data_IF_324843305870
#
_entry.id   IF_324843305870
#
_cell.length_a   1.000
_cell.length_b   1.000
_cell.length_c   1.000
_cell.angle_alpha   90.00
_cell.angle_beta   90.00
_cell.angle_gamma   90.00
#
_symmetry.space_group_name_H-M   'P 1'
#
loop_
_entity.id
_entity.type
_entity.pdbx_description
1 polymer ?
#
# COMPACT_ATOMS: atom_id res chain seq x y z
N UNK A 1 12.11 15.05 27.12
CA UNK A 1 12.55 15.74 27.97
C UNK A 1 11.20 16.92 28.11
N UNK A 2 10.46 17.52 28.95
CA UNK A 2 9.42 17.78 29.67
C UNK A 2 9.75 19.64 28.76
N UNK A 3 10.98 19.34 28.14
CA UNK A 3 11.43 21.08 27.73
C UNK A 3 10.95 21.35 26.28
N UNK A 4 10.14 21.07 25.42
CA UNK A 4 9.32 20.50 24.62
C UNK A 4 7.87 20.59 24.37
N UNK A 5 7.47 21.90 25.27
CA UNK A 5 5.63 22.09 25.09
C UNK A 5 5.27 22.51 23.88
N UNK A 6 5.31 22.48 22.86
CA UNK A 6 5.04 22.22 21.75
C UNK A 6 3.61 23.22 21.84
N UNK A 7 2.89 24.01 20.89
CA UNK A 7 1.29 24.65 21.26
C UNK A 7 0.78 24.34 20.17
N UNK A 8 -0.12 24.26 19.85
CA UNK A 8 -1.59 24.05 18.62
C UNK A 8 -1.33 25.17 17.67
N UNK A 9 -0.87 26.48 18.20
CA UNK A 9 -0.65 27.58 17.46
C UNK A 9 0.87 27.69 17.02
N UNK A 10 1.57 26.62 17.23
CA UNK A 10 2.96 26.51 16.59
C UNK A 10 2.05 25.63 15.54
N UNK A 11 1.70 23.91 15.71
CA UNK A 11 1.46 22.98 14.36
C UNK A 11 1.12 23.89 13.63
N UNK A 12 -0.54 24.44 13.84
CA UNK A 12 -1.23 25.53 13.31
C UNK A 12 -0.26 26.42 12.20
N UNK A 13 1.18 26.89 12.50
CA UNK A 13 1.70 28.02 11.30
C UNK A 13 2.89 27.15 10.68
N UNK A 14 3.18 25.72 11.48
CA UNK A 14 3.72 24.98 10.05
C UNK A 14 2.86 24.29 9.35
N UNK A 15 1.27 24.21 9.85
CA UNK A 15 0.57 23.58 8.17
C UNK A 15 0.27 24.51 7.42
N UNK A 16 0.43 26.06 7.72
CA UNK A 16 -0.28 27.49 7.48
C UNK A 16 0.92 27.56 6.59
N UNK A 17 2.30 27.16 6.96
CA UNK A 17 3.62 27.68 6.11
C UNK A 17 3.70 26.47 5.12
N UNK A 18 3.27 25.29 5.12
CA UNK A 18 3.12 24.04 4.24
C UNK A 18 2.50 24.13 3.26
N UNK A 19 1.24 25.08 3.82
CA UNK A 19 -0.11 25.07 2.71
C UNK A 19 0.43 26.50 1.77
N UNK A 20 0.87 27.30 2.24
CA UNK A 20 1.53 28.63 1.13
C UNK A 20 2.80 27.73 0.23
N UNK A 21 3.66 27.14 0.62
CA UNK A 21 4.69 26.40 0.00
C UNK A 21 3.77 25.51 -1.44
N UNK A 22 2.76 25.03 -1.06
CA UNK A 22 2.78 24.05 -1.82
C UNK A 22 1.72 25.20 -2.72
N UNK A 23 1.12 26.15 -2.14
CA UNK A 23 -0.05 27.06 -3.29
C UNK A 23 1.25 28.15 -4.05
N UNK A 24 2.45 28.37 -3.77
CA UNK A 24 3.45 28.99 -4.23
C UNK A 24 4.37 28.27 -5.14
N UNK A 25 4.37 27.15 -4.32
CA UNK A 25 4.51 25.65 -5.63
C UNK A 25 6.27 25.64 -5.55
N UNK A 26 7.05 26.37 -4.61
CA UNK A 26 8.31 25.97 -4.35
C UNK A 26 8.84 26.53 -2.63
N UNK A 27 9.50 25.70 -2.35
CA UNK A 27 9.63 26.15 -0.57
C UNK A 27 10.58 27.64 -0.89
N UNK A 28 10.25 28.25 0.46
CA UNK A 28 10.84 29.73 0.89
C UNK A 28 12.40 29.56 1.63
N UNK A 29 13.35 28.53 0.49
CA UNK A 29 14.67 28.49 0.74
C UNK A 29 15.22 29.69 -0.42
N UNK A 30 16.62 30.16 -0.19
CA UNK A 30 17.57 30.54 -1.21
C UNK A 30 17.11 30.51 -2.09
N UNK A 31 17.00 28.87 -3.04
CA UNK A 31 16.98 28.73 -4.18
C UNK A 31 15.48 28.45 -4.79
N UNK A 32 14.58 29.18 -3.89
CA UNK A 32 13.34 28.76 -4.10
C UNK A 32 12.98 27.24 -5.02
N UNK A 33 13.51 26.42 -4.63
CA UNK A 33 13.52 24.98 -4.78
C UNK A 33 11.88 24.68 -4.64
N UNK A 34 11.74 23.94 -6.09
CA UNK A 34 10.61 23.00 -6.76
C UNK A 34 10.12 22.57 -5.21
N UNK A 35 8.50 22.13 -5.45
CA UNK A 35 8.10 20.99 -4.08
C UNK A 35 7.68 19.53 -5.23
N UNK A 36 8.74 18.50 -4.80
CA UNK A 36 8.64 17.35 -4.98
C UNK A 36 7.64 16.51 -3.90
N UNK A 37 6.84 15.48 -3.65
CA UNK A 37 6.38 14.54 -3.37
C UNK A 37 6.96 13.93 -1.90
N UNK A 38 8.61 13.94 -2.25
CA UNK A 38 9.73 13.65 -1.59
C UNK A 38 10.24 14.79 -0.65
N UNK A 39 10.26 15.93 -0.68
CA UNK A 39 10.59 16.77 -0.01
C UNK A 39 9.32 17.63 0.84
N UNK A 40 8.07 17.76 0.16
CA UNK A 40 7.09 17.94 0.84
C UNK A 40 6.65 16.55 2.19
N UNK A 41 7.06 15.43 2.14
CA UNK A 41 7.02 14.34 2.76
C UNK A 41 8.03 14.69 3.70
N UNK A 42 9.13 15.12 3.38
CA UNK A 42 10.83 15.34 4.32
C UNK A 42 10.02 16.74 5.28
N UNK A 43 9.52 17.81 4.78
CA UNK A 43 8.96 18.45 5.35
C UNK A 43 7.89 18.88 6.85
N UNK A 44 7.08 17.53 6.16
CA UNK A 44 5.57 17.02 6.86
C UNK A 44 6.30 16.26 7.97
N UNK A 45 7.19 15.70 7.67
CA UNK A 45 7.62 14.38 9.06
C UNK A 45 8.26 14.89 9.71
N UNK A 46 9.48 14.78 9.46
CA UNK A 46 11.00 15.24 10.46
C UNK A 46 10.96 16.44 10.61
N UNK A 47 10.83 17.09 9.60
CA UNK A 47 10.94 18.99 9.30
C UNK A 47 12.68 18.68 8.34
N UNK A 48 12.76 19.80 7.66
CA UNK A 48 14.00 20.01 6.97
C UNK A 48 15.06 20.08 7.48
N UNK A 49 15.70 19.11 8.30
CA UNK A 49 17.07 19.38 8.82
C UNK A 49 18.18 19.86 7.25
N UNK A 50 18.78 21.05 7.11
CA UNK A 50 19.34 21.49 6.36
C UNK A 50 20.22 22.43 6.21
N UNK A 51 21.48 22.85 5.95
CA UNK A 51 22.34 24.02 5.79
C UNK A 51 21.94 25.26 5.24
N UNK A 52 21.26 24.98 4.46
CA UNK A 52 20.59 25.67 3.22
C UNK A 52 19.06 26.68 3.96
N UNK A 53 19.13 27.62 4.15
CA UNK A 53 19.07 28.91 5.02
C UNK A 53 17.38 28.96 4.52
N UNK A 54 16.23 28.79 5.29
CA UNK A 54 15.00 28.57 4.62
C UNK A 54 14.25 27.36 4.71
N UNK A 55 15.14 26.43 4.24
CA UNK A 55 14.83 24.85 5.31
C UNK A 55 14.39 24.98 6.21
N UNK A 56 15.04 25.38 7.94
CA UNK A 56 15.12 25.63 8.91
C UNK A 56 13.30 25.93 9.32
N UNK A 57 12.91 26.48 9.00
CA UNK A 57 11.74 27.17 9.09
C UNK A 57 10.15 25.78 9.33
N UNK A 58 10.92 24.57 8.26
CA UNK A 58 9.88 23.45 8.23
C UNK A 58 9.86 22.48 9.69
N UNK A 59 9.49 22.61 10.62
CA UNK A 59 9.29 21.54 11.39
C UNK A 59 8.71 20.44 11.38
N UNK A 60 8.65 19.38 12.55
CA UNK A 60 8.28 18.28 12.31
C UNK A 60 6.52 17.92 12.57
N UNK A 61 6.03 18.68 11.88
CA UNK A 61 4.10 18.69 11.76
C UNK A 61 3.58 17.50 12.17
N UNK A 62 4.45 16.48 11.16
CA UNK A 62 3.54 15.00 11.59
C UNK A 62 3.94 14.37 13.08
N UNK A 63 4.89 14.59 13.37
CA UNK A 63 5.35 14.35 14.63
C UNK A 63 4.94 14.99 15.70
N UNK A 64 5.40 16.20 15.52
CA UNK A 64 4.63 16.78 16.80
C UNK A 64 2.90 16.52 16.62
N UNK A 65 2.20 16.16 15.72
CA UNK A 65 0.53 16.09 16.26
C UNK A 65 0.25 14.65 16.81
N UNK A 66 1.33 13.78 16.64
CA UNK A 66 1.61 12.64 17.20
C UNK A 66 1.44 12.84 18.82
N UNK A 67 2.49 13.58 19.44
CA UNK A 67 2.31 14.16 20.63
C UNK A 67 2.42 14.49 21.32
N UNK A 68 1.14 15.68 20.59
CA UNK A 68 0.09 16.53 20.88
C UNK A 68 -1.13 15.64 21.43
N UNK A 69 -1.65 14.91 20.54
CA UNK A 69 -2.48 13.58 20.65
C UNK A 69 -2.06 12.63 21.68
N UNK A 70 -0.91 12.10 21.74
CA UNK A 70 -0.92 11.51 23.21
C UNK A 70 -0.41 11.65 24.40
N UNK A 71 -0.34 13.00 24.36
CA UNK A 71 -0.05 13.66 25.89
C UNK A 71 -1.64 14.94 26.20
N UNK A 72 -2.95 14.48 25.14
CA UNK A 72 -3.78 14.97 25.23
C UNK A 72 -4.08 15.64 26.61
N UNK A 73 -4.02 14.27 27.39
CA UNK A 73 -4.79 14.28 28.84
C UNK A 73 -3.60 14.82 30.11
N UNK A 74 -2.38 15.29 29.51
CA UNK A 74 -1.46 15.68 30.85
C UNK A 74 -1.89 17.07 31.57
N UNK A 75 -2.34 17.78 30.78
CA UNK A 75 -3.13 19.00 30.98
C UNK A 75 -3.83 18.64 32.33
N UNK A 76 -5.01 17.97 32.28
CA UNK A 76 -5.93 17.34 33.32
C UNK A 76 -4.74 16.36 34.61
N UNK A 77 -4.19 15.95 34.10
CA UNK A 77 -3.45 14.52 35.16
C UNK A 77 -2.07 15.45 35.79
N UNK A 78 -1.21 15.90 35.12
CA UNK A 78 -0.14 16.47 35.05
C UNK A 78 0.45 15.58 35.26
N UNK A 79 0.11 14.09 34.76
CA UNK A 79 1.13 13.05 35.00
C UNK A 79 1.60 12.46 33.33
N UNK A 80 3.12 12.35 33.44
CA UNK A 80 3.60 12.18 31.59
C UNK A 80 3.20 10.53 31.40
N UNK A 81 1.61 10.29 31.12
CA UNK A 81 1.31 9.06 30.68
C UNK A 81 0.84 9.13 29.50
N UNK A 82 1.65 8.64 28.30
CA UNK A 82 1.79 8.39 26.64
C UNK A 82 0.70 7.99 26.07
N UNK A 83 -0.40 8.55 25.58
CA UNK A 83 -1.50 7.52 25.04
C UNK A 83 -0.74 6.68 23.37
N UNK A 84 -2.06 6.02 23.07
CA UNK A 84 -1.38 4.85 22.03
C UNK A 84 -0.41 5.94 21.09
N UNK A 85 -1.24 6.63 20.68
CA UNK A 85 -1.32 8.06 19.52
C UNK A 85 0.67 8.30 19.55
N UNK A 86 1.38 8.33 21.14
CA UNK A 86 3.24 8.24 20.79
C UNK A 86 3.43 6.95 20.61
N UNK A 87 3.29 5.99 20.26
CA UNK A 87 4.10 4.68 19.97
C UNK A 87 3.32 3.74 18.60
N UNK A 88 4.27 4.05 17.29
CA UNK A 88 3.97 3.37 16.48
C UNK A 88 3.19 2.18 16.59
N UNK A 89 3.16 1.18 17.01
CA UNK A 89 3.11 -0.33 16.94
C UNK A 89 1.46 0.09 17.63
N UNK A 90 1.09 0.70 18.46
CA UNK A 90 -0.36 1.05 18.60
C UNK A 90 -1.14 2.03 18.37
N UNK A 91 -0.31 3.43 17.45
CA UNK A 91 -1.26 4.39 17.72
C UNK A 91 -2.40 4.27 16.43
N UNK A 92 -2.53 3.57 15.40
CA UNK A 92 -3.56 2.96 14.56
C UNK A 92 -4.51 2.76 15.22
N UNK A 93 -4.61 1.78 16.42
CA UNK A 93 -5.55 1.26 17.02
C UNK A 93 -6.55 2.47 17.44
N UNK A 94 -6.42 4.26 17.69
CA UNK A 94 -6.89 5.08 17.91
C UNK A 94 -7.63 5.42 16.93
N UNK A 95 -8.86 5.79 16.74
CA UNK A 95 -9.66 6.46 15.69
C UNK A 95 -9.20 7.53 15.63
N UNK A 96 -8.39 8.86 16.00
CA UNK A 96 -8.29 9.83 16.14
C UNK A 96 -6.42 9.83 14.86
N UNK A 97 -5.95 8.64 15.33
CA UNK A 97 -5.14 8.05 14.16
C UNK A 97 -4.81 8.56 12.79
N UNK A 98 -6.55 7.67 12.21
CA UNK A 98 -7.15 8.32 10.79
C UNK A 98 -7.34 9.64 11.11
N UNK A 99 -7.60 10.32 11.46
CA UNK A 99 -8.37 11.78 11.29
C UNK A 99 -7.02 12.72 11.28
N UNK A 100 -5.79 12.34 11.93
CA UNK A 100 -4.86 12.83 11.95
C UNK A 100 -4.33 12.64 10.55
N UNK A 101 -4.09 11.80 10.11
CA UNK A 101 -3.05 10.74 8.67
C UNK A 101 -4.24 11.61 7.28
N UNK A 102 -5.66 11.77 7.51
CA UNK A 102 -6.64 12.74 6.15
C UNK A 102 -6.15 13.60 6.65
N UNK A 103 -5.83 14.26 7.50
CA UNK A 103 -5.66 16.02 7.38
C UNK A 103 -3.96 16.17 6.97
N UNK A 104 -3.10 15.01 7.11
CA UNK A 104 -1.59 15.28 6.44
C UNK A 104 -2.20 14.55 5.25
N UNK A 105 -2.87 13.99 4.65
CA UNK A 105 -3.18 13.69 3.43
C UNK A 105 -3.56 14.46 2.57
N UNK A 106 -4.43 15.69 3.30
CA UNK A 106 -4.83 16.78 2.39
C UNK A 106 -4.10 17.67 1.91
N UNK A 107 -2.74 17.51 2.67
CA UNK A 107 -1.67 18.39 2.02
C UNK A 107 -1.00 17.79 0.94
N UNK A 108 -0.66 16.69 1.17
CA UNK A 108 0.34 15.76 -0.34
C UNK A 108 -1.15 15.85 -1.34
N UNK A 109 -2.60 15.96 -1.53
CA UNK A 109 -4.09 16.15 -1.94
C UNK A 109 -3.61 17.59 -2.58
N UNK A 110 -3.76 18.88 -2.27
CA UNK A 110 -3.50 20.09 -2.10
C UNK A 110 -1.76 20.17 -3.29
N UNK A 111 -0.83 19.29 -2.99
CA UNK A 111 0.03 19.22 -4.52
C UNK A 111 0.06 18.57 -5.33
N UNK A 112 -0.50 18.02 -5.01
CA UNK A 112 -1.06 16.74 -6.31
C UNK A 112 -2.21 17.38 -7.53
N UNK A 113 -3.16 17.56 -6.95
CA UNK A 113 -3.99 18.69 -7.09
C UNK A 113 -3.71 20.21 -8.61
N UNK A 114 -2.07 19.88 -8.12
CA UNK A 114 -1.98 21.33 -8.80
C UNK A 114 -0.67 20.51 -9.92
N UNK A 115 -0.51 19.29 -10.17
CA UNK A 115 0.19 18.55 -10.88
C UNK A 115 -0.07 18.65 -12.34
N UNK A 116 -1.23 18.57 -12.40
CA UNK A 116 -2.17 18.23 -13.80
C UNK A 116 -2.50 16.80 -13.92
N UNK A 117 -2.89 16.49 -15.13
CA UNK A 117 -3.49 14.86 -15.07
C UNK A 117 -2.73 14.45 -15.75
N UNK A 118 -2.46 12.90 -15.79
CA UNK A 118 -1.53 12.28 -16.11
C UNK A 118 -1.50 12.03 -17.69
N UNK A 119 -0.32 12.52 -18.31
CA UNK A 119 -0.50 11.81 -19.84
C UNK A 119 0.07 10.36 -19.71
N UNK A 120 -0.95 9.77 -20.94
CA UNK A 120 -0.69 8.40 -21.32
C UNK A 120 -0.41 8.02 -22.51
N UNK A 121 0.33 8.95 -23.12
CA UNK A 121 1.14 8.98 -24.62
C UNK A 121 1.64 8.10 -24.94
N UNK A 122 2.29 7.18 -23.94
CA UNK A 122 3.69 6.38 -23.67
C UNK A 122 3.38 4.67 -23.38
N UNK A 123 1.85 4.74 -23.67
CA UNK A 123 1.44 3.29 -22.85
C UNK A 123 1.31 2.02 -24.16
N UNK A 124 1.70 0.44 -23.67
CA UNK A 124 2.55 -0.17 -24.60
C UNK A 124 0.98 -0.78 -25.37
N UNK A 125 1.32 -0.86 -26.54
CA UNK A 125 0.59 -1.49 -27.62
C UNK A 125 -0.17 -2.95 -27.32
N UNK A 126 -1.25 -3.07 -26.07
CA UNK A 126 -1.38 -3.82 -25.23
C UNK A 126 -2.76 -3.50 -24.80
N UNK A 127 -3.73 -4.73 -24.86
CA UNK A 127 -5.28 -4.22 -24.94
C UNK A 127 -5.77 -5.45 -24.34
N UNK A 128 -6.53 -5.12 -23.02
CA UNK A 128 -7.22 -5.88 -22.35
C UNK A 128 -8.94 -6.09 -22.59
N UNK A 129 -9.09 -7.44 -22.86
CA UNK A 129 -10.84 -7.54 -23.09
C UNK A 129 -11.91 -7.30 -22.53
N UNK A 130 -12.61 -7.02 -22.80
CA UNK A 130 -14.02 -6.42 -21.67
C UNK A 130 -14.60 -7.37 -20.93
N UNK A 131 -13.83 -9.01 -21.02
CA UNK A 131 -14.23 -9.90 -20.06
C UNK A 131 -12.93 -10.28 -19.88
N UNK A 132 -11.74 -9.82 -19.74
CA UNK A 132 -9.99 -10.24 -19.58
C UNK A 132 -9.67 -10.63 -17.47
N UNK A 133 -10.98 -9.98 -17.20
CA UNK A 133 -10.78 -9.87 -15.74
C UNK A 133 -11.26 -10.70 -14.81
N UNK A 134 -10.42 -11.44 -14.51
CA UNK A 134 -11.07 -13.17 -14.04
C UNK A 134 -10.96 -13.33 -12.83
N UNK A 135 -11.64 -13.38 -11.82
CA UNK A 135 -11.52 -14.08 -10.54
C UNK A 135 -11.93 -15.10 -10.41
N UNK A 136 -10.66 -15.97 -9.63
CA UNK A 136 -11.38 -17.38 -9.05
C UNK A 136 -10.64 -17.51 -8.17
N UNK A 137 -11.24 -18.69 -7.28
CA UNK A 137 -10.29 -19.17 -6.06
C UNK A 137 -9.29 -20.50 -6.45
N UNK A 138 -8.81 -20.97 -5.71
CA UNK A 138 -8.10 -21.66 -6.22
C UNK A 138 -8.63 -23.04 -5.80
N UNK A 139 -9.59 -23.43 -4.89
CA UNK A 139 -10.17 -24.63 -4.93
C UNK A 139 -11.05 -24.89 -5.87
N UNK A 140 -11.72 -23.60 -6.99
CA UNK A 140 -12.12 -23.79 -8.11
C UNK A 140 -11.51 -24.45 -9.29
N UNK A 141 -10.24 -24.51 -9.20
CA UNK A 141 -9.24 -24.70 -10.43
C UNK A 141 -8.66 -26.40 -10.14
N UNK A 142 -8.97 -26.70 -11.69
CA UNK A 142 -9.09 -28.32 -11.49
C UNK A 142 -7.65 -29.06 -11.17
N UNK A 143 -7.17 -29.72 -10.83
CA UNK A 143 -5.58 -30.41 -10.62
C UNK A 143 -5.16 -29.42 -9.51
N UNK A 144 -4.94 -28.18 -9.15
CA UNK A 144 -4.46 -27.66 -8.29
C UNK A 144 -3.74 -27.66 -6.84
N UNK A 145 -4.79 -28.52 -6.27
CA UNK A 145 -4.99 -29.18 -4.76
C UNK A 145 -3.77 -30.12 -4.47
N UNK A 146 -2.91 -29.31 -3.63
CA UNK A 146 -1.76 -30.23 -3.50
C UNK A 146 -0.73 -30.03 -4.13
N UNK A 147 -0.60 -29.05 -5.11
CA UNK A 147 0.49 -28.57 -6.07
C UNK A 147 1.14 -27.35 -4.80
N UNK A 148 2.57 -27.29 -4.86
CA UNK A 148 3.28 -25.88 -4.26
C UNK A 148 3.93 -24.89 -5.73
N UNK A 149 3.96 -24.05 -4.56
CA UNK A 149 4.26 -22.75 -5.89
C UNK A 149 6.33 -23.36 -6.68
N UNK A 150 6.47 -23.01 -7.53
CA UNK A 150 5.26 -22.21 -8.70
C UNK A 150 4.44 -23.22 -9.39
N UNK A 151 4.40 -23.90 -8.94
CA UNK A 151 3.25 -25.59 -9.94
C UNK A 151 2.35 -25.02 -9.72
N UNK A 152 1.62 -24.34 -8.97
CA UNK A 152 0.30 -23.23 -8.73
C UNK A 152 -0.48 -22.32 -9.97
N UNK A 153 0.81 -21.87 -10.04
CA UNK A 153 0.45 -20.51 -11.23
C UNK A 153 0.96 -20.93 -12.68
N UNK A 154 1.67 -22.49 -12.84
CA UNK A 154 1.78 -23.11 -14.03
C UNK A 154 0.54 -24.07 -14.45
N UNK A 155 -0.12 -24.76 -13.32
CA UNK A 155 -1.23 -25.31 -13.70
C UNK A 155 -2.33 -24.41 -13.73
N UNK A 156 -2.91 -23.17 -12.96
CA UNK A 156 -3.45 -22.16 -13.29
C UNK A 156 -3.64 -21.65 -14.57
N UNK A 157 -2.29 -21.24 -15.23
CA UNK A 157 -2.23 -20.44 -16.35
C UNK A 157 -2.75 -21.43 -17.37
N UNK A 158 -1.82 -23.02 -17.40
CA UNK A 158 -2.46 -23.89 -18.07
C UNK A 158 -4.19 -24.20 -18.26
N UNK A 159 -4.13 -24.22 -17.29
CA UNK A 159 -6.60 -24.42 -17.24
C UNK A 159 -7.05 -22.90 -18.07
N UNK A 160 -6.40 -21.80 -17.57
CA UNK A 160 -6.61 -20.68 -17.64
C UNK A 160 -6.39 -20.60 -19.40
N UNK A 161 -5.40 -20.66 -20.12
CA UNK A 161 -5.66 -21.04 -21.56
C UNK A 161 -6.08 -21.97 -21.87
N UNK A 162 -6.49 -22.89 -21.50
CA UNK A 162 -7.68 -23.98 -21.96
C UNK A 162 -9.22 -23.41 -22.10
N UNK A 163 -9.30 -22.90 -20.64
CA UNK A 163 -10.68 -22.24 -20.19
C UNK A 163 -11.14 -21.18 -20.94
N UNK A 164 -10.26 -19.98 -21.48
CA UNK A 164 -10.31 -18.77 -21.33
C UNK A 164 -9.53 -18.45 -22.67
N UNK A 165 -8.30 -19.06 -22.87
CA UNK A 165 -7.78 -18.98 -23.97
C UNK A 165 -8.20 -19.13 -25.31
N UNK A 166 -7.29 -18.85 -26.40
CA UNK A 166 -7.59 -18.81 -28.13
C UNK A 166 -9.03 -18.57 -28.51
N UNK A 167 -9.57 -19.86 -28.51
CA UNK A 167 -10.89 -19.67 -29.11
C UNK A 167 -11.79 -19.61 -27.74
N UNK A 168 -11.94 -19.62 -26.73
CA UNK A 168 -12.67 -18.93 -25.65
C UNK A 168 -12.79 -18.12 -25.14
N UNK A 169 -11.53 -16.52 -24.98
CA UNK A 169 -11.75 -15.62 -25.01
C UNK A 169 -13.01 -14.47 -24.52
N UNK A 170 -14.27 -15.00 -25.72
CA UNK A 170 -15.21 -14.03 -25.86
C UNK A 170 -16.37 -14.95 -25.21
N UNK A 171 -16.57 -16.37 -25.04
CA UNK A 171 -17.66 -17.08 -24.74
C UNK A 171 -18.08 -16.49 -22.93
N UNK A 172 -19.15 -16.96 -23.18
CA UNK A 172 -19.66 -16.77 -21.50
C UNK A 172 -19.33 -18.17 -20.67
N UNK A 173 -18.56 -18.01 -19.37
CA UNK A 173 -18.28 -18.42 -18.40
C UNK A 173 -18.96 -18.66 -17.02
N UNK A 174 -20.02 -19.87 -17.12
CA UNK A 174 -21.19 -19.81 -16.29
C UNK A 174 -20.51 -20.71 -14.99
N UNK A 175 -19.38 -20.97 -14.10
CA UNK A 175 -19.12 -21.83 -13.19
C UNK A 175 -18.13 -21.70 -12.58
N UNK A 176 -16.92 -21.10 -12.69
CA UNK A 176 -15.64 -21.00 -11.98
C UNK A 176 -15.22 -19.43 -12.10
N UNK A 177 -15.67 -18.46 -12.62
CA UNK A 177 -15.39 -17.04 -12.53
C UNK A 177 -16.06 -16.42 -10.94
N UNK A 178 -15.98 -15.73 -10.28
CA UNK A 178 -16.58 -14.84 -9.87
C UNK A 178 -16.67 -13.49 -9.99
N UNK A 179 -17.77 -12.53 -9.72
CA UNK A 179 -17.92 -11.60 -9.48
C UNK A 179 -17.89 -10.52 -7.91
N UNK A 180 -18.17 -11.66 -7.09
CA UNK A 180 -18.03 -11.17 -5.58
C UNK A 180 -17.46 -12.16 -4.96
N UNK A 181 -16.29 -11.23 -3.61
CA UNK A 181 -15.74 -11.64 -2.75
C UNK A 181 -16.48 -12.72 -1.62
N UNK A 182 -16.27 -14.20 -1.69
CA UNK A 182 -16.74 -14.59 -0.64
C UNK A 182 -15.94 -14.29 1.07
N UNK A 183 -16.12 -13.16 1.60
CA UNK A 183 -15.76 -12.93 2.85
C UNK A 183 -16.04 -13.74 3.71
N UNK A 184 -15.21 -14.14 4.72
CA UNK A 184 -16.08 -14.97 6.02
C UNK A 184 -14.91 -14.14 7.43
N UNK A 185 -15.54 -14.05 8.27
CA UNK A 185 -14.68 -13.65 9.69
C UNK A 185 -14.14 -14.93 10.47
N UNK A 186 -12.78 -14.42 10.26
CA UNK A 186 -11.74 -15.96 10.98
C UNK A 186 -11.39 -14.96 12.19
N UNK A 187 -10.87 -16.28 12.95
CA UNK A 187 -10.50 -15.73 14.78
C UNK A 187 -8.94 -16.03 14.27
N UNK A 188 -8.17 -15.06 14.60
CA UNK A 188 -6.26 -16.04 14.78
C UNK A 188 -5.69 -15.67 15.66
N UNK A 189 -5.13 -16.76 16.55
CA UNK A 189 -4.76 -16.35 17.77
C UNK A 189 -2.98 -15.20 17.28
N UNK A 190 -2.73 -14.20 17.46
CA UNK A 190 -1.77 -13.68 17.10
C UNK A 190 -0.51 -13.82 18.77
N UNK A 191 0.56 -13.62 18.11
CA UNK A 191 1.76 -14.00 19.35
C UNK A 191 2.02 -12.67 19.23
N UNK A 192 2.92 -11.84 19.79
CA UNK A 192 3.48 -10.52 20.22
C UNK A 192 5.02 -11.07 19.82
N UNK A 193 5.78 -10.72 18.36
CA UNK A 193 7.39 -11.61 19.02
C UNK A 193 8.02 -10.57 19.25
N UNK A 194 7.62 -9.75 19.22
CA UNK A 194 8.45 -8.24 19.70
C UNK A 194 8.43 -7.75 21.29
N UNK A 195 7.46 -8.39 21.85
CA UNK A 195 6.99 -8.20 23.11
C UNK A 195 7.66 -9.44 24.12
N UNK A 196 6.21 -9.84 25.19
CA UNK A 196 6.33 -11.37 26.08
C UNK A 196 5.88 -12.35 25.15
N UNK A 197 6.07 -12.32 23.98
CA UNK A 197 5.23 -13.47 23.11
C UNK A 197 3.49 -13.66 23.97
N UNK A 198 3.13 -12.68 24.65
CA UNK A 198 1.24 -12.66 24.58
C UNK A 198 0.79 -13.50 23.54
N UNK A 199 -0.24 -13.57 23.82
CA UNK A 199 -1.13 -14.26 22.65
C UNK A 199 -2.56 -13.89 22.72
N UNK A 200 -2.72 -13.59 21.81
CA UNK A 200 -4.60 -12.74 21.86
C UNK A 200 -5.53 -13.00 20.46
N UNK A 201 -6.43 -13.73 20.79
CA UNK A 201 -7.04 -13.44 20.03
C UNK A 201 -7.88 -12.41 18.95
N UNK A 202 -7.79 -12.19 17.45
CA UNK A 202 -7.72 -11.30 16.96
C UNK A 202 -9.41 -11.47 16.25
N UNK A 203 -10.21 -11.09 16.23
CA UNK A 203 -11.30 -10.99 15.19
C UNK A 203 -10.95 -9.83 14.56
N UNK A 204 -11.59 -9.52 13.15
CA UNK A 204 -11.13 -8.75 12.38
C UNK A 204 -12.32 -8.12 11.31
N UNK A 205 -12.54 -6.73 11.49
CA UNK A 205 -13.15 -5.59 10.48
C UNK A 205 -13.96 -4.90 10.65
N UNK A 206 -14.54 -3.72 10.17
CA UNK A 206 -15.18 -2.71 10.36
C UNK A 206 -15.04 -1.77 11.10
N UNK A 207 -15.63 -0.51 11.47
CA UNK A 207 -16.34 -0.01 10.05
C UNK A 207 -15.49 1.30 9.42
N UNK A 208 -15.46 2.60 9.23
CA UNK A 208 -17.01 3.19 8.13
C UNK A 208 -16.45 4.54 6.94
N UNK A 209 -16.92 4.18 6.50
CA UNK A 209 -17.22 5.76 4.78
C UNK A 209 -16.16 6.38 4.19
N UNK A 210 -16.15 6.46 3.35
CA UNK A 210 -15.58 6.75 2.18
C UNK A 210 -15.21 8.00 2.15
N UNK A 211 -13.98 8.84 1.60
CA UNK A 211 -14.03 9.23 -0.07
C UNK A 211 -12.83 9.11 -1.19
N UNK A 212 -12.80 8.64 -2.14
CA UNK A 212 -11.68 8.79 -3.19
C UNK A 212 -10.08 7.32 -2.75
N UNK A 213 -10.73 6.53 -2.11
CA UNK A 213 -9.93 5.38 -1.95
C UNK A 213 -9.84 4.45 -2.81
N UNK A 214 -8.42 4.38 -3.94
CA UNK A 214 -8.10 3.06 -4.61
C UNK A 214 -6.90 2.79 -3.44
N UNK A 215 -7.40 1.35 -3.30
CA UNK A 215 -5.87 0.25 -2.81
C UNK A 215 -5.38 0.00 -4.19
N UNK A 216 -3.98 -0.24 -3.79
CA UNK A 216 -3.10 -0.92 -4.23
C UNK A 216 -3.09 -2.82 -4.03
N UNK A 217 -3.15 -3.72 -4.20
CA UNK A 217 -4.24 -4.69 -4.30
C UNK A 217 -2.04 -5.23 -5.28
N UNK A 218 -1.86 -5.51 -6.04
CA UNK A 218 -0.01 -5.96 -6.29
C UNK A 218 -0.02 -5.12 -7.65
N UNK A 219 1.29 -5.51 -7.80
CA UNK A 219 2.51 -4.68 -8.82
C UNK A 219 3.20 -5.67 -9.60
N UNK A 220 3.49 -6.13 -10.40
CA UNK A 220 4.24 -7.01 -10.87
C UNK A 220 4.74 -7.23 -12.20
N UNK A 221 5.66 -7.28 -12.33
CA UNK A 221 6.37 -7.43 -14.52
C UNK A 221 5.39 -8.53 -15.09
N UNK A 222 4.92 -8.70 -16.17
CA UNK A 222 4.91 -9.66 -17.22
C UNK A 222 5.26 -9.27 -18.53
N UNK A 223 5.94 -10.47 -19.02
CA UNK A 223 6.22 -10.46 -20.14
C UNK A 223 5.27 -10.77 -21.63
N UNK A 224 5.38 -10.60 -22.43
CA UNK A 224 3.84 -10.76 -23.34
C UNK A 224 4.30 -11.28 -24.49
N UNK A 225 3.70 -12.08 -25.32
CA UNK A 225 4.25 -12.44 -26.61
C UNK A 225 3.51 -11.04 -28.26
N UNK A 226 4.54 -10.69 -29.15
CA UNK A 226 3.47 -9.94 -29.80
C UNK A 226 2.19 -10.62 -30.51
N UNK A 227 1.42 -9.66 -30.79
CA UNK A 227 -0.10 -9.76 -31.47
C UNK A 227 -0.71 -11.37 -30.86
N UNK A 228 -0.05 -11.40 -30.04
CA UNK A 228 -1.11 -13.31 -29.26
C UNK A 228 -1.73 -12.54 -28.19
N UNK A 229 -3.23 -13.43 -28.07
CA UNK A 229 -3.95 -13.04 -27.14
C UNK A 229 -3.59 -14.10 -25.79
N UNK A 230 -2.66 -13.45 -24.89
CA UNK A 230 -2.16 -14.52 -23.69
C UNK A 230 -3.17 -14.34 -22.20
N UNK A 231 -2.99 -15.41 -21.76
CA UNK A 231 -3.96 -16.06 -20.16
C UNK A 231 -2.46 -15.23 -19.41
N UNK A 232 -2.71 -14.62 -18.08
CA UNK A 232 -2.11 -14.21 -17.08
C UNK A 232 -2.97 -14.88 -15.72
N UNK A 233 -2.11 -16.35 -15.13
CA UNK A 233 -2.65 -16.28 -14.13
C UNK A 233 -1.60 -15.46 -12.61
N UNK A 234 -1.76 -15.03 -11.52
CA UNK A 234 -1.54 -14.57 -10.84
C UNK A 234 -1.73 -14.85 -9.42
N UNK A 235 -1.10 -15.62 -8.86
CA UNK A 235 -1.75 -16.00 -6.88
C UNK A 235 -1.72 -14.54 -6.37
N UNK A 236 -2.49 -14.54 -5.40
CA UNK A 236 -2.57 -13.62 -4.44
C UNK A 236 -1.59 -13.37 -3.23
N UNK A 237 -0.88 -15.13 -2.75
CA UNK A 237 -0.03 -14.94 -2.47
C UNK A 237 0.93 -14.04 -2.59
N UNK A 238 1.67 -13.99 -3.97
CA UNK A 238 2.83 -13.40 -4.65
C UNK A 238 2.54 -12.19 -4.46
N UNK A 239 1.82 -11.49 -3.84
CA UNK A 239 1.47 -9.78 -3.91
C UNK A 239 2.33 -8.73 -3.43
N UNK A 240 2.68 -8.00 -4.33
CA UNK A 240 3.42 -7.10 -3.98
C UNK A 240 3.52 -6.06 -2.83
N UNK A 241 2.49 -6.61 -2.36
CA UNK A 241 1.88 -5.38 -1.22
C UNK A 241 1.75 -6.00 0.15
N UNK A 242 1.85 -7.59 0.13
CA UNK A 242 1.58 -8.17 1.15
C UNK A 242 3.12 -8.55 1.68
N UNK A 243 3.25 -8.53 3.20
CA UNK A 243 4.73 -9.11 4.12
C UNK A 243 4.98 -10.33 3.38
N UNK A 244 5.82 -10.38 2.80
CA UNK A 244 6.50 -12.03 2.21
C UNK A 244 7.50 -12.68 3.22
N UNK A 245 7.61 -13.58 3.43
CA UNK A 245 6.56 -14.77 2.92
C UNK A 245 4.91 -14.88 3.73
N UNK A 246 3.85 -14.61 3.18
CA UNK A 246 2.35 -14.42 3.66
C UNK A 246 2.04 -14.61 4.89
N UNK A 247 2.25 -14.05 6.05
CA UNK A 247 1.83 -14.78 7.11
C UNK A 247 -0.02 -15.34 7.18
N UNK A 248 0.02 -16.36 7.62
CA UNK A 248 -1.01 -17.53 7.55
C UNK A 248 -1.13 -18.04 8.75
N UNK A 249 -2.62 -18.19 9.02
CA UNK A 249 -2.54 -19.33 10.37
C UNK A 249 -3.05 -20.87 9.87
N UNK A 250 -3.04 -21.91 10.75
CA UNK A 250 -2.80 -22.93 10.08
C UNK A 250 -4.32 -23.22 9.17
N UNK A 251 -5.44 -22.71 9.34
CA UNK A 251 -7.06 -22.75 9.00
C UNK A 251 -6.72 -21.34 7.89
N UNK A 252 -5.78 -21.27 7.64
CA UNK A 252 -5.55 -20.67 6.23
C UNK A 252 -4.39 -20.53 5.40
N UNK A 253 -3.64 -21.73 5.66
CA UNK A 253 -2.76 -22.22 4.99
C UNK A 253 -4.02 -23.32 3.83
N UNK A 254 -3.91 -22.96 2.40
CA UNK A 254 -4.03 -24.48 1.82
C UNK A 254 -3.24 -25.55 2.00
N UNK A 255 -2.70 -26.52 1.42
CA UNK A 255 -1.38 -27.98 1.48
C UNK A 255 -0.56 -27.13 1.09
N UNK A 256 0.31 -26.05 0.88
CA UNK A 256 1.27 -25.56 0.42
C UNK A 256 2.09 -24.07 0.84
N UNK A 257 1.20 -23.23 1.59
CA UNK A 257 2.17 -22.52 2.39
C UNK A 257 3.18 -22.93 3.28
N UNK A 258 4.61 -21.53 3.27
CA UNK A 258 5.54 -22.12 3.71
C UNK A 258 5.24 -21.68 5.37
N UNK A 259 5.65 -22.68 6.11
CA UNK A 259 5.82 -22.58 7.52
C UNK A 259 6.67 -21.60 8.08
N UNK A 260 6.91 -20.93 9.02
CA UNK A 260 7.80 -19.63 9.69
C UNK A 260 8.80 -20.84 10.03
N UNK A 261 10.22 -21.46 9.21
CA UNK A 261 11.00 -22.17 10.35
C UNK A 261 11.95 -20.80 10.89
N UNK A 262 11.48 -21.61 12.25
CA UNK A 262 11.97 -21.16 13.87
C UNK A 262 13.60 -21.57 13.98
N UNK A 263 14.24 -21.26 13.13
CA UNK A 263 16.20 -21.29 13.50
C UNK A 263 17.03 -20.08 12.92
N UNK A 264 17.51 -19.26 13.91
CA UNK A 264 17.96 -18.33 13.57
C UNK A 264 19.30 -18.09 12.60
N UNK A 265 19.50 -16.58 12.58
CA UNK A 265 20.67 -15.67 12.29
C UNK A 265 20.41 -14.40 12.23
N UNK A 266 19.30 -14.33 12.97
CA UNK A 266 18.58 -12.81 12.79
C UNK A 266 19.67 -11.54 12.14
N UNK A 267 19.76 -10.60 11.52
CA UNK A 267 20.64 -9.46 11.15
C UNK A 267 19.54 -8.12 10.80
N UNK A 268 20.33 -6.97 11.43
CA UNK A 268 19.16 -5.74 10.87
C UNK A 268 18.54 -5.63 9.18
N UNK A 269 19.57 -6.38 8.09
CA UNK A 269 18.70 -6.43 6.82
C UNK A 269 17.24 -7.48 6.80
N UNK A 270 17.39 -8.15 7.27
CA UNK A 270 16.45 -9.33 7.42
C UNK A 270 15.33 -8.75 7.81
N UNK A 271 15.31 -7.54 9.15
CA UNK A 271 14.16 -7.41 9.40
C UNK A 271 13.18 -6.16 8.69
N UNK A 272 13.80 -5.80 7.87
CA UNK A 272 13.47 -4.97 6.76
C UNK A 272 12.21 -5.81 5.98
N UNK A 273 12.98 -7.14 5.90
CA UNK A 273 11.75 -8.04 4.68
C UNK A 273 10.58 -8.37 5.60
N UNK A 274 10.44 -7.96 6.92
CA UNK A 274 9.82 -8.57 7.68
C UNK A 274 8.69 -7.16 7.55
N UNK A 275 8.91 -6.33 7.11
CA UNK A 275 7.42 -5.30 6.60
C UNK A 275 6.66 -5.41 5.28
N UNK A 276 5.74 -5.20 5.44
CA UNK A 276 4.23 -5.47 4.64
C UNK A 276 2.80 -5.66 4.99
N UNK A 277 1.94 -5.48 4.49
CA UNK A 277 0.54 -5.16 4.66
C UNK A 277 0.43 -6.80 4.60
N UNK A 278 -0.44 -6.86 6.37
CA UNK A 278 -0.93 -8.53 6.33
C UNK A 278 -2.01 -9.25 5.15
N UNK A 279 -1.74 -10.14 4.67
CA UNK A 279 -2.72 -11.03 3.72
C UNK A 279 -3.75 -11.21 4.31
N UNK A 280 -4.13 -11.10 5.15
CA UNK A 280 -6.01 -11.55 5.98
C UNK A 280 -6.33 -9.52 5.66
N UNK A 281 -5.98 -9.05 5.56
CA UNK A 281 -6.18 -7.29 5.14
C UNK A 281 -6.17 -6.72 3.61
N UNK A 282 -5.64 -8.16 3.20
CA UNK A 282 -5.32 -7.00 1.37
C UNK A 282 -6.61 -6.76 0.75
N UNK A 283 -8.03 -7.33 1.40
CA UNK A 283 -9.27 -6.97 0.90
C UNK A 283 -10.22 -6.49 1.81
N UNK A 284 -10.92 -5.19 1.31
CA UNK A 284 -12.08 -4.80 2.44
C UNK A 284 -12.83 -5.85 2.64
N UNK A 285 -13.81 -5.74 3.82
CA UNK A 285 -14.80 -6.76 4.83
C UNK A 285 -15.87 -6.52 3.47
N UNK A 286 -16.02 -5.57 2.64
CA UNK A 286 -17.57 -6.13 2.23
C UNK A 286 -18.69 -5.70 3.53
N UNK A 287 -19.28 -6.06 2.83
CA UNK A 287 -20.93 -6.37 3.60
C UNK A 287 -21.54 -7.64 3.99
N UNK A 288 -22.56 -7.78 4.53
CA UNK A 288 -23.15 -8.95 4.85
C UNK A 288 -23.97 -9.62 3.55
N UNK A 289 -24.23 -8.64 2.79
CA UNK A 289 -25.11 -9.16 2.00
C UNK A 289 -24.12 -8.95 0.63
N UNK A 290 -23.12 -8.95 0.31
CA UNK A 290 -21.53 -8.82 -0.36
C UNK A 290 -21.41 -7.18 -0.29
N UNK A 291 -20.58 -6.96 -1.20
CA UNK A 291 -20.41 -5.41 -1.23
C UNK A 291 -20.09 -5.35 -3.34
N UNK A 292 -20.28 -4.65 -3.87
CA UNK A 292 -19.68 -4.48 -5.32
C UNK A 292 -18.24 -3.57 -5.30
N UNK A 293 -17.26 -3.92 -5.40
CA UNK A 293 -16.21 -3.18 -5.48
C UNK A 293 -15.69 -2.53 -7.30
N UNK A 294 -14.76 -1.85 -7.53
CA UNK A 294 -14.54 -2.02 -8.87
C UNK A 294 -13.14 -2.23 -8.89
N UNK A 295 -12.44 -3.32 -9.81
CA UNK A 295 -11.08 -3.67 -9.53
C UNK A 295 -10.98 -2.62 -10.90
N UNK A 296 -9.56 -2.54 -11.02
CA UNK A 296 -8.85 -2.14 -12.00
C UNK A 296 -7.63 -2.07 -12.28
N UNK A 297 -6.98 -2.57 -13.56
CA UNK A 297 -6.11 -3.26 -14.45
C UNK A 297 -5.47 -2.54 -14.99
N UNK A 298 -4.31 -1.86 -14.27
CA UNK A 298 -3.35 -1.23 -15.47
C UNK A 298 -2.07 -1.71 -15.90
N UNK A 299 -1.72 -1.22 -17.51
CA UNK A 299 -0.55 -2.16 -17.92
C UNK A 299 0.75 -0.98 -18.82
N UNK A 300 1.11 -0.65 -17.81
CA UNK A 300 2.63 0.13 -18.35
C UNK A 300 3.53 -0.35 -19.04
N UNK A 301 4.50 0.52 -19.33
CA UNK A 301 5.83 -0.26 -20.27
C UNK A 301 6.93 -0.67 -19.21
N UNK A 302 6.96 -1.74 -19.02
CA UNK A 302 8.50 -1.95 -17.96
C UNK A 302 10.06 -1.10 -18.57
N UNK A 303 9.73 -1.15 -19.78
CA UNK A 303 10.81 -0.29 -20.06
C UNK A 303 11.25 1.07 -20.00
N UNK A 304 10.13 1.49 -19.49
CA UNK A 304 10.14 2.70 -18.98
C UNK A 304 9.86 2.86 -17.18
N UNK A 305 9.22 2.27 -16.83
CA UNK A 305 8.97 2.10 -15.40
C UNK A 305 10.18 1.47 -14.84
N UNK A 306 11.34 0.38 -15.29
CA UNK A 306 12.08 -0.08 -14.25
C UNK A 306 13.32 0.36 -13.54
N UNK A 307 13.35 -0.10 -12.86
CA UNK A 307 15.09 0.43 -11.76
C UNK A 307 15.91 -0.43 -12.27
N UNK A 308 17.45 -0.06 -12.68
CA UNK A 308 18.56 -0.95 -12.31
C UNK A 308 18.83 -1.24 -11.08
N UNK A 309 19.19 -2.59 -10.78
CA UNK A 309 19.50 -3.29 -9.12
C UNK A 309 18.69 -2.92 -8.04
N UNK A 310 18.02 -3.88 -8.17
CA UNK A 310 16.81 -4.05 -7.09
C UNK A 310 16.47 -5.00 -6.45
N UNK A 311 17.28 -5.57 -5.08
CA UNK A 311 17.08 -6.64 -4.15
C UNK A 311 15.54 -6.84 -3.94
N UNK A 312 15.65 -7.93 -3.78
CA UNK A 312 13.87 -8.17 -3.88
C UNK A 312 13.65 -9.13 -2.38
N UNK A 313 13.19 -8.75 -1.38
CA UNK A 313 12.40 -9.18 -0.26
C UNK A 313 10.95 -8.43 0.35
N UNK A 314 10.69 -8.96 0.90
CA UNK A 314 9.53 -8.21 1.26
C UNK A 314 8.30 -7.53 0.69
N UNK A 315 7.73 -6.47 1.41
CA UNK A 315 6.59 -5.57 0.51
C UNK A 315 7.46 -5.16 -0.39
N UNK A 316 7.54 -5.09 -1.74
CA UNK A 316 8.26 -3.80 -3.02
C UNK A 316 6.86 -3.04 -3.16
N UNK A 317 5.97 -2.88 -2.93
CA UNK A 317 5.09 -1.77 -3.09
C UNK A 317 4.90 -0.18 -1.83
N UNK A 318 5.13 -1.33 -0.55
CA UNK A 318 4.88 -0.56 0.50
C UNK A 318 5.88 -0.37 1.90
N UNK A 319 6.65 -1.17 1.08
CA UNK A 319 8.13 -0.91 2.07
C UNK A 319 9.41 -0.47 1.34
N UNK A 320 9.39 -1.56 0.15
CA UNK A 320 10.58 -0.75 -1.21
C UNK A 320 11.52 -1.83 -1.22
N UNK A 321 12.66 -1.45 -0.76
CA UNK A 321 13.51 -2.43 -1.54
C UNK A 321 14.77 -2.70 0.09
N UNK A 322 15.54 -3.98 0.03
CA UNK A 322 15.84 -4.84 0.79
C UNK A 322 17.05 -3.42 1.58
N UNK A 323 17.91 -2.73 0.74
CA UNK A 323 19.16 -2.23 1.49
C UNK A 323 18.60 -0.52 1.29
N UNK A 324 19.19 -0.14 2.44
CA UNK A 324 18.72 1.72 2.22
C UNK A 324 18.89 2.58 1.47
N UNK A 325 20.36 1.86 0.18
CA UNK A 325 20.72 2.71 -0.71
C UNK A 325 20.09 2.23 -2.21
N UNK A 326 19.35 1.21 -2.38
CA UNK A 326 18.52 0.71 -3.48
C UNK A 326 17.56 1.69 -3.29
N UNK A 327 17.13 1.50 -4.78
CA UNK A 327 16.36 2.50 -5.18
C UNK A 327 14.75 1.48 -4.92
N UNK A 328 13.26 2.18 -4.79
CA UNK A 328 12.20 2.13 -5.44
C UNK A 328 11.75 1.61 -6.44
N UNK A 329 11.53 0.56 -6.76
CA UNK A 329 12.13 -0.40 -7.92
C UNK A 329 10.66 0.07 -8.96
N UNK A 330 10.35 1.01 -8.80
CA UNK A 330 9.31 1.62 -10.21
C UNK A 330 9.81 3.06 -10.34
N UNK A 331 10.00 3.84 -11.48
CA UNK A 331 10.51 5.40 -11.27
C UNK A 331 8.97 6.24 -11.60
N UNK A 332 7.23 5.67 -11.50
CA UNK A 332 6.73 5.80 -11.45
C UNK A 332 6.05 6.52 -9.94
N UNK A 333 5.25 7.67 -10.23
CA UNK A 333 4.94 8.35 -9.14
C UNK A 333 4.35 6.92 -7.90
N UNK A 334 4.59 6.92 -6.64
CA UNK A 334 3.61 6.30 -6.07
C UNK A 334 2.37 6.64 -6.08
N UNK A 335 1.07 5.24 -6.50
CA UNK A 335 -0.41 5.18 -6.59
C UNK A 335 -0.81 5.85 -8.16
N UNK A 336 0.34 6.06 -8.85
CA UNK A 336 0.15 5.93 -10.42
C UNK A 336 -0.31 4.79 -10.78
N UNK A 337 -1.52 5.22 -11.48
CA UNK A 337 -2.24 6.36 -12.46
C UNK A 337 -3.01 7.40 -11.69
N UNK A 338 -2.59 6.90 -10.44
CA UNK A 338 -3.81 7.98 -9.41
C UNK A 338 -3.49 8.90 -8.49
N UNK A 339 -2.26 9.02 -8.76
CA UNK A 339 -1.47 9.91 -8.11
C UNK A 339 -1.87 11.73 -7.92
N UNK A 340 -2.69 12.09 -9.69
CA UNK A 340 -2.87 13.10 -9.94
C UNK A 340 -4.33 13.23 -10.40
N UNK A 341 -5.20 14.54 -10.34
CA UNK A 341 -6.19 15.03 -10.88
C UNK A 341 -7.04 13.70 -12.25
N UNK A 342 -7.98 13.54 -13.20
CA UNK A 342 -8.47 12.75 -14.24
C UNK A 342 -8.99 14.31 -14.49
N UNK A 343 -8.35 14.14 -16.15
CA UNK A 343 -8.85 15.25 -16.99
C UNK A 343 -10.79 14.94 -16.89
N UNK A 344 -11.10 16.26 -16.74
CA UNK A 344 -12.90 16.21 -16.24
C UNK A 344 -13.43 15.42 -15.51
N UNK A 345 -12.41 14.79 -14.80
CA UNK A 345 -12.55 13.73 -13.86
C UNK A 345 -13.19 12.46 -14.46
N UNK A 346 -13.06 12.11 -16.10
CA UNK A 346 -13.09 10.69 -16.61
C UNK A 346 -11.97 9.95 -17.43
N UNK A 347 -12.11 8.91 -16.93
CA UNK A 347 -11.33 7.83 -17.54
C UNK A 347 -11.22 7.53 -19.15
N UNK A 348 -12.15 8.18 -19.37
CA UNK A 348 -12.63 8.59 -21.31
C UNK A 348 -12.24 9.30 -21.65
N UNK A 349 -12.14 9.35 -23.18
CA UNK A 349 -11.29 10.16 -24.06
C UNK A 349 -12.04 11.09 -24.72
#
# INVERSE_FOLDING_TARGET
RPEQHIKVSELAKLRDLIKKTIEQGYFDDTNKTPVTAELLGRAIESGLQSSMTGFDQYGPFHNNGHMLLAFINFQNTKELDRGVMGDVRVACRDPVFWKWHRHVDDLFRMYQEKLGPNHFNDCPPVQISSDGIILCFKDKIPGIKGLKDPQQDIEATKWGEQTFGGHNFHKEHDRQSTNELETKMKQRKHAWIEDDQSTQIIEYLFPRECFNEWIEIDKFKQELPPKCGTVVARDCDRSSVVRQPPQKTIDELDDTAIAANTEDQESDEEQYCDCGWPFHLLLPRGSRNGMKFKLFVFISDWEKDKVHHVTRCGSLSFCGAERPKDKYPDVRPMGYPFDRPFKDCSFEK
#
